data_IF_523801534264
#
_entry.id   IF_523801534264
#
_cell.length_a   1.000
_cell.length_b   1.000
_cell.length_c   1.000
_cell.angle_alpha   90.00
_cell.angle_beta   90.00
_cell.angle_gamma   90.00
#
_symmetry.space_group_name_H-M   'P 1'
#
loop_
_entity.id
_entity.type
_entity.pdbx_description
1 polymer ?
#
# COMPACT_ATOMS: atom_id res chain seq x y z
N UNK A 1 -64.84 40.63 30.86
CA UNK A 1 -63.38 40.85 30.96
C UNK A 1 -62.86 39.35 30.87
N UNK A 2 -62.18 39.23 29.84
CA UNK A 2 -61.40 37.52 29.76
C UNK A 2 -60.62 37.25 30.53
N UNK A 3 -60.45 36.00 31.26
CA UNK A 3 -59.21 35.48 31.48
C UNK A 3 -59.10 34.22 31.29
N UNK A 4 -58.39 33.68 29.96
CA UNK A 4 -58.10 32.24 29.90
C UNK A 4 -57.03 31.55 29.84
N UNK A 5 -56.53 30.85 30.54
CA UNK A 5 -55.60 29.76 31.55
C UNK A 5 -54.91 29.05 30.39
N UNK A 6 -53.96 29.16 29.45
CA UNK A 6 -53.11 28.40 28.22
C UNK A 6 -51.94 27.79 29.09
N UNK A 7 -52.45 26.69 29.77
CA UNK A 7 -51.36 26.25 29.98
C UNK A 7 -49.94 25.14 28.61
N UNK A 8 -49.04 25.80 28.35
CA UNK A 8 -48.17 25.42 27.22
C UNK A 8 -47.68 24.22 27.81
N UNK A 9 -47.91 22.63 26.94
CA UNK A 9 -47.26 22.18 27.08
C UNK A 9 -45.83 21.81 25.98
N UNK A 10 -44.82 21.84 26.47
CA UNK A 10 -43.40 21.70 26.19
C UNK A 10 -43.11 20.41 25.71
N UNK A 11 -43.81 20.15 23.98
CA UNK A 11 -43.37 18.84 23.33
C UNK A 11 -41.68 18.93 23.20
N UNK A 12 -41.01 18.74 23.76
CA UNK A 12 -39.27 18.40 23.03
C UNK A 12 -39.13 17.48 22.15
N UNK A 13 -39.54 17.76 20.67
CA UNK A 13 -39.05 17.47 19.36
C UNK A 13 -37.70 16.48 19.51
N UNK A 14 -37.55 15.37 20.18
CA UNK A 14 -35.91 15.08 19.68
C UNK A 14 -36.59 14.40 18.37
N UNK A 15 -35.41 15.38 17.74
CA UNK A 15 -34.98 15.17 16.48
C UNK A 15 -33.71 14.25 16.43
N UNK A 16 -33.91 13.25 15.92
CA UNK A 16 -33.04 11.95 15.86
C UNK A 16 -33.03 12.36 14.12
N UNK A 17 -31.72 12.64 13.78
CA UNK A 17 -31.85 12.95 12.64
C UNK A 17 -31.12 11.43 12.26
N UNK A 18 -31.56 11.04 11.26
CA UNK A 18 -30.91 9.69 10.70
C UNK A 18 -29.72 9.48 10.44
N UNK A 19 -28.59 8.81 11.28
CA UNK A 19 -27.18 8.86 10.49
C UNK A 19 -27.41 7.84 9.52
N UNK A 20 -27.15 8.64 8.32
CA UNK A 20 -26.95 8.39 6.81
C UNK A 20 -25.76 7.76 7.00
N UNK A 21 -25.85 6.08 7.31
CA UNK A 21 -24.78 5.38 7.17
C UNK A 21 -24.18 5.29 6.06
N UNK A 22 -23.68 6.26 4.76
CA UNK A 22 -23.33 5.71 3.55
C UNK A 22 -22.63 4.29 3.35
N UNK A 23 -23.46 3.19 3.51
CA UNK A 23 -22.36 2.45 2.41
C UNK A 23 -22.35 2.36 1.44
N UNK A 24 -20.73 3.07 1.41
CA UNK A 24 -19.92 2.96 0.34
C UNK A 24 -20.00 2.17 -0.53
N UNK A 25 -20.52 1.76 -1.46
CA UNK A 25 -20.46 0.18 -2.79
C UNK A 25 -19.18 0.19 -2.91
N UNK A 26 -18.52 -1.29 -2.18
CA UNK A 26 -17.14 -1.41 -2.80
C UNK A 26 -16.76 -1.90 -4.38
N UNK A 27 -16.60 -0.62 -5.09
CA UNK A 27 -16.37 -0.92 -6.60
C UNK A 27 -15.53 -2.14 -6.86
N UNK A 28 -14.52 -1.76 -6.52
CA UNK A 28 -13.56 -2.68 -6.64
C UNK A 28 -13.98 -4.63 -6.13
N UNK A 29 -14.82 -4.78 -5.73
CA UNK A 29 -14.77 -5.98 -4.79
C UNK A 29 -14.94 -7.27 -5.70
N UNK A 30 -15.27 -6.78 -7.19
CA UNK A 30 -14.70 -7.97 -8.24
C UNK A 30 -13.27 -8.51 -8.43
N UNK A 31 -12.78 -6.93 -8.82
CA UNK A 31 -11.41 -6.90 -8.80
C UNK A 31 -10.20 -7.51 -7.52
N UNK A 32 -11.03 -7.56 -6.19
CA UNK A 32 -10.41 -7.90 -5.22
C UNK A 32 -9.42 -9.56 -4.87
N UNK A 33 -8.56 -9.29 -4.30
CA UNK A 33 -7.72 -10.54 -4.36
C UNK A 33 -7.14 -10.31 -2.85
N UNK A 34 -6.39 -11.66 -2.39
CA UNK A 34 -5.72 -12.00 -0.92
C UNK A 34 -4.03 -12.50 -1.94
N UNK A 35 -4.08 -12.74 -3.75
CA UNK A 35 -2.59 -12.22 -3.34
C UNK A 35 -2.63 -10.92 -3.80
N UNK A 36 -1.01 -10.95 -3.06
CA UNK A 36 0.06 -10.09 -3.53
C UNK A 36 0.86 -9.64 -4.35
N UNK A 37 0.94 -9.03 -5.24
CA UNK A 37 2.31 -8.26 -5.83
C UNK A 37 2.37 -7.07 -5.50
N UNK A 38 3.43 -6.54 -4.75
CA UNK A 38 4.10 -5.40 -4.26
C UNK A 38 4.31 -5.10 -5.22
N UNK A 39 4.57 -3.68 -5.71
CA UNK A 39 5.36 -3.26 -6.88
C UNK A 39 6.36 -2.26 -6.12
N UNK A 40 7.68 -2.36 -5.93
CA UNK A 40 9.07 -2.04 -5.27
C UNK A 40 9.34 -0.85 -6.00
N UNK A 41 9.85 0.61 -6.06
CA UNK A 41 9.56 1.61 -6.44
C UNK A 41 11.16 1.91 -5.85
N UNK A 42 11.25 1.77 -4.59
CA UNK A 42 12.28 2.30 -3.36
C UNK A 42 13.28 1.19 -3.40
N UNK A 43 14.72 0.79 -3.52
CA UNK A 43 15.48 -0.02 -2.76
C UNK A 43 16.15 0.32 -1.53
N UNK A 44 16.51 -0.47 -0.80
CA UNK A 44 16.55 -1.21 0.44
C UNK A 44 18.30 -0.28 0.39
N UNK A 45 18.64 0.38 1.05
CA UNK A 45 19.90 1.07 1.62
C UNK A 45 21.18 -0.19 2.03
N UNK A 46 19.83 -1.26 2.79
CA UNK A 46 20.78 -2.84 3.23
C UNK A 46 20.94 -3.78 2.65
N UNK A 47 21.78 -4.59 2.44
CA UNK A 47 21.53 -6.03 1.94
C UNK A 47 20.07 -6.20 1.78
N UNK A 48 19.43 -6.88 0.99
CA UNK A 48 18.08 -7.30 1.02
C UNK A 48 18.40 -8.83 -0.15
N UNK A 49 18.22 -10.13 0.57
CA UNK A 49 18.26 -11.17 -0.08
C UNK A 49 17.21 -11.66 -0.60
N UNK A 50 16.56 -11.90 -1.64
CA UNK A 50 15.41 -12.49 -1.64
C UNK A 50 15.56 -13.66 -2.79
N UNK A 51 14.55 -14.45 -3.04
CA UNK A 51 14.42 -15.66 -4.13
C UNK A 51 13.94 -14.17 -5.47
N UNK A 52 14.30 -14.39 -6.45
CA UNK A 52 13.61 -14.24 -7.46
C UNK A 52 13.49 -15.54 -8.58
N UNK A 53 11.96 -15.51 -8.49
CA UNK A 53 11.18 -16.61 -8.84
C UNK A 53 11.22 -16.50 -10.56
N UNK A 54 10.63 -15.35 -11.35
CA UNK A 54 10.87 -15.25 -12.37
C UNK A 54 11.15 -13.57 -12.55
N UNK A 55 11.82 -13.79 -14.67
CA UNK A 55 11.69 -12.18 -14.98
C UNK A 55 10.63 -12.25 -15.99
N UNK A 56 10.11 -11.61 -16.44
CA UNK A 56 8.99 -11.68 -17.36
C UNK A 56 9.40 -9.87 -18.14
N UNK A 57 8.65 -9.90 -19.50
CA UNK A 57 8.78 -8.81 -20.54
C UNK A 57 7.66 -7.63 -20.04
N UNK A 58 6.69 -8.51 -19.78
CA UNK A 58 5.49 -7.76 -19.60
C UNK A 58 4.79 -7.86 -17.66
N UNK A 59 4.31 -7.10 -16.95
CA UNK A 59 3.89 -7.48 -16.04
C UNK A 59 2.96 -8.91 -16.03
N UNK A 60 2.93 -9.45 -14.59
CA UNK A 60 2.13 -10.27 -14.46
C UNK A 60 0.26 -10.21 -14.69
N UNK A 61 -0.37 -11.06 -15.34
CA UNK A 61 -1.29 -10.17 -16.46
C UNK A 61 -2.43 -10.64 -15.18
N UNK A 62 -2.38 -11.64 -14.52
CA UNK A 62 -3.88 -11.94 -13.33
C UNK A 62 -2.97 -11.97 -11.92
N UNK A 63 -4.20 -11.56 -11.20
CA UNK A 63 -3.53 -12.03 -9.33
C UNK A 63 -2.64 -13.59 -8.98
N UNK A 64 -3.46 -14.60 -9.80
CA UNK A 64 -3.60 -15.73 -9.55
C UNK A 64 -2.04 -16.36 -10.11
N UNK A 65 -1.35 -15.49 -10.96
CA UNK A 65 -0.05 -15.85 -12.14
C UNK A 65 1.18 -16.41 -11.24
N UNK A 66 1.22 -16.34 -9.99
CA UNK A 66 2.35 -17.17 -9.51
C UNK A 66 1.54 -18.24 -8.33
N UNK A 67 1.97 -19.81 -9.04
CA UNK A 67 1.16 -20.51 -8.18
C UNK A 67 1.86 -20.66 -6.83
N UNK A 68 1.16 -20.80 -5.42
CA UNK A 68 1.83 -21.52 -4.29
C UNK A 68 2.29 -20.24 -3.59
N UNK A 69 1.77 -18.85 -4.76
CA UNK A 69 2.63 -17.76 -3.73
C UNK A 69 1.88 -16.54 -3.50
N UNK A 70 1.66 -16.34 -2.01
CA UNK A 70 1.02 -15.46 -1.72
C UNK A 70 1.47 -14.34 -2.09
N UNK A 71 2.49 -13.39 -1.60
CA UNK A 71 3.58 -12.25 -1.96
C UNK A 71 3.80 -12.28 -2.65
N UNK A 72 4.42 -11.89 -3.68
CA UNK A 72 5.80 -11.26 -4.66
C UNK A 72 5.87 -9.78 -4.48
N UNK A 73 7.41 -9.61 -4.64
CA UNK A 73 7.49 -8.13 -5.01
C UNK A 73 7.75 -8.12 -6.31
N UNK A 74 7.68 -7.16 -6.95
CA UNK A 74 7.64 -6.80 -8.42
C UNK A 74 8.78 -5.97 -8.56
N UNK A 75 9.56 -5.90 -9.38
CA UNK A 75 10.96 -5.03 -9.64
C UNK A 75 10.95 -4.54 -11.34
N UNK A 76 10.20 -3.20 -11.36
CA UNK A 76 10.58 -2.80 -13.32
C UNK A 76 11.89 -2.31 -12.97
N UNK A 77 13.02 -3.14 -14.26
CA UNK A 77 14.30 -3.13 -13.79
C UNK A 77 14.75 -2.48 -15.25
N UNK A 78 15.83 -1.65 -15.17
CA UNK A 78 16.24 -0.66 -16.47
C UNK A 78 16.90 -1.27 -17.27
N UNK A 79 16.65 -3.03 -17.61
CA UNK A 79 17.18 -3.89 -18.69
C UNK A 79 15.72 -4.68 -19.58
N UNK A 80 14.47 -4.01 -19.08
CA UNK A 80 13.42 -3.47 -19.87
C UNK A 80 13.35 -5.44 -19.33
N UNK A 81 13.24 -5.60 -18.34
CA UNK A 81 12.71 -7.20 -17.20
C UNK A 81 12.17 -6.60 -16.25
N UNK A 82 10.58 -7.01 -16.00
CA UNK A 82 10.22 -7.06 -14.32
C UNK A 82 10.37 -8.24 -14.11
N UNK A 83 11.34 -8.43 -12.79
CA UNK A 83 11.39 -9.42 -11.93
C UNK A 83 10.68 -9.45 -11.10
N UNK A 84 10.41 -10.59 -10.38
CA UNK A 84 9.67 -11.17 -9.28
C UNK A 84 10.38 -12.35 -8.44
N UNK A 85 10.51 -11.09 -7.24
CA UNK A 85 11.12 -12.17 -5.73
C UNK A 85 9.91 -12.29 -4.94
N UNK A 86 10.39 -13.52 -3.78
CA UNK A 86 9.69 -13.52 -2.62
C UNK A 86 10.62 -13.83 -1.60
N UNK A 87 10.03 -13.54 -0.85
CA UNK A 87 10.70 -13.30 0.88
C UNK A 87 12.02 -12.18 1.02
N UNK A 88 12.39 -11.74 2.28
CA UNK A 88 13.75 -10.70 2.16
C UNK A 88 14.31 -11.30 3.48
N UNK A 89 15.44 -11.29 3.05
CA UNK A 89 16.29 -12.22 3.97
C UNK A 89 17.96 -11.14 4.30
N UNK A 90 18.19 -11.37 5.64
CA UNK A 90 19.54 -10.50 6.10
C UNK A 90 20.31 -10.89 5.46
N UNK A 91 20.34 -12.17 4.79
CA UNK A 91 21.98 -12.88 4.29
C UNK A 91 21.52 -13.85 3.20
N UNK A 92 22.17 -14.16 2.65
CA UNK A 92 22.31 -15.30 1.36
C UNK A 92 22.65 -16.78 1.85
N UNK A 93 22.42 -16.86 3.69
CA UNK A 93 22.29 -18.22 4.13
C UNK A 93 21.35 -18.13 4.89
N UNK A 94 20.73 -17.28 5.09
CA UNK A 94 19.07 -17.44 5.22
C UNK A 94 17.93 -17.61 4.32
N UNK A 95 18.49 -16.76 2.88
CA UNK A 95 17.62 -17.29 1.40
C UNK A 95 18.58 -18.21 0.94
N UNK A 96 19.18 -19.02 1.19
CA UNK A 96 19.21 -20.71 0.54
C UNK A 96 18.68 -21.49 1.35
N UNK A 97 18.70 -21.30 2.53
CA UNK A 97 17.85 -22.33 3.37
C UNK A 97 15.85 -22.29 2.83
N UNK A 98 15.89 -21.60 2.22
CA UNK A 98 14.15 -21.00 1.67
C UNK A 98 13.94 -21.45 0.07
N UNK A 99 15.18 -21.33 -0.29
CA UNK A 99 15.58 -21.84 -1.91
C UNK A 99 14.96 -23.02 -2.27
N UNK A 100 15.26 -23.90 -1.56
CA UNK A 100 14.73 -25.12 -1.87
C UNK A 100 13.17 -25.72 -1.72
N UNK A 101 12.71 -24.33 -0.98
CA UNK A 101 11.19 -25.04 -0.78
C UNK A 101 10.54 -24.08 -2.23
N UNK A 102 10.86 -22.91 -2.46
CA UNK A 102 10.37 -22.56 -4.01
C UNK A 102 10.71 -23.19 -5.57
N UNK A 103 11.75 -23.83 -5.45
CA UNK A 103 11.83 -25.03 -6.18
C UNK A 103 11.31 -26.39 -6.21
N UNK A 104 11.13 -26.46 -5.01
CA UNK A 104 9.79 -27.84 -4.81
C UNK A 104 8.23 -27.25 -5.32
N UNK A 105 7.77 -26.09 -4.92
CA UNK A 105 7.23 -25.49 -5.52
C UNK A 105 7.03 -25.34 -7.05
N UNK A 106 8.27 -25.47 -8.00
CA UNK A 106 8.11 -25.90 -9.62
C UNK A 106 8.58 -24.41 -9.88
N UNK A 107 9.70 -23.38 -9.19
CA UNK A 107 10.27 -22.00 -9.46
C UNK A 107 11.62 -22.81 -9.87
N UNK A 108 11.68 -23.70 -10.35
CA UNK A 108 13.14 -24.65 -10.74
C UNK A 108 14.18 -24.16 -10.95
N UNK A 109 14.35 -22.86 -11.81
CA UNK A 109 14.83 -21.39 -12.31
C UNK A 109 15.12 -20.78 -11.16
N UNK A 110 14.62 -20.74 -9.97
CA UNK A 110 14.92 -20.18 -8.62
C UNK A 110 16.08 -19.95 -8.26
N UNK A 111 17.06 -18.43 -8.24
CA UNK A 111 17.65 -18.31 -7.67
C UNK A 111 18.02 -17.15 -6.70
N UNK A 112 18.97 -17.06 -5.85
CA UNK A 112 19.06 -16.01 -4.46
C UNK A 112 19.81 -14.66 -5.20
N UNK A 113 19.39 -13.75 -5.32
CA UNK A 113 19.24 -12.32 -5.31
C UNK A 113 19.48 -11.29 -3.96
N UNK A 114 20.24 -9.95 -4.37
CA UNK A 114 20.51 -8.78 -4.00
C UNK A 114 19.56 -7.88 -4.02
N UNK A 115 18.00 -7.85 -3.77
CA UNK A 115 17.65 -6.57 -4.58
C UNK A 115 17.94 -5.42 -4.14
N UNK A 116 18.77 -5.12 -3.54
CA UNK A 116 19.19 -3.81 -3.07
C UNK A 116 20.44 -3.68 -3.93
N UNK A 117 20.69 -4.27 -4.49
CA UNK A 117 21.47 -4.29 -6.28
C UNK A 117 20.80 -4.33 -6.91
N UNK A 118 19.36 -4.11 -7.34
CA UNK A 118 18.87 -3.92 -8.70
C UNK A 118 18.82 -2.45 -9.24
N UNK A 119 18.85 -2.36 -10.94
CA UNK A 119 19.22 -0.89 -11.37
C UNK A 119 17.77 -0.87 -11.63
N UNK A 120 16.59 0.27 -11.30
CA UNK A 120 14.87 0.12 -11.19
C UNK A 120 15.19 1.04 -12.38
N UNK A 121 13.86 0.17 -13.63
CA UNK A 121 13.56 1.80 -14.66
C UNK A 121 13.38 2.48 -13.87
N UNK A 122 13.62 4.04 -14.37
CA UNK A 122 13.28 5.31 -13.86
C UNK A 122 13.93 5.89 -12.82
N UNK A 123 15.31 4.92 -12.60
CA UNK A 123 16.37 6.14 -11.79
C UNK A 123 15.71 6.48 -10.64
N UNK A 124 15.19 5.92 -9.49
CA UNK A 124 15.39 6.26 -8.43
C UNK A 124 15.85 5.24 -6.94
N UNK A 125 17.34 5.03 -7.26
CA UNK A 125 18.20 4.58 -6.16
C UNK A 125 17.82 5.10 -4.67
N UNK A 126 17.28 4.40 -3.68
CA UNK A 126 16.88 5.46 -2.28
C UNK A 126 18.52 6.48 -2.43
N UNK A 127 19.04 7.75 -2.86
CA UNK A 127 19.44 8.77 -2.48
C UNK A 127 18.64 8.94 -1.24
N UNK A 128 19.47 8.01 0.01
CA UNK A 128 19.23 8.39 1.32
C UNK A 128 19.56 10.40 1.33
N UNK A 129 19.00 11.32 1.57
CA UNK A 129 20.27 12.41 1.31
C UNK A 129 19.72 13.26 0.40
N UNK A 130 18.99 13.63 -0.42
CA UNK A 130 18.23 14.91 -0.99
C UNK A 130 17.91 15.64 -0.38
N UNK A 131 18.13 17.07 -0.05
CA UNK A 131 17.06 17.44 1.04
C UNK A 131 16.20 18.18 0.45
N UNK A 132 15.01 16.99 0.80
CA UNK A 132 13.29 17.36 0.96
C UNK A 132 13.13 18.37 2.06
N UNK A 133 13.13 19.43 1.23
CA UNK A 133 12.09 20.48 1.84
C UNK A 133 10.54 20.09 1.97
N UNK A 134 10.18 19.97 2.95
CA UNK A 134 8.38 19.89 2.66
C UNK A 134 8.21 21.41 2.85
N UNK A 135 6.83 21.21 1.92
CA UNK A 135 5.91 22.53 1.50
C UNK A 135 5.00 22.65 2.94
N UNK A 136 4.74 23.89 3.51
CA UNK A 136 4.30 24.13 4.41
C UNK A 136 2.70 24.63 3.93
N UNK A 137 2.43 24.12 2.27
CA UNK A 137 1.27 24.51 2.05
C UNK A 137 0.89 23.40 1.03
N UNK A 138 1.21 22.52 1.48
CA UNK A 138 0.92 21.18 0.79
C UNK A 138 0.00 20.84 1.82
N UNK A 139 -0.33 19.28 1.55
CA UNK A 139 -0.87 18.27 2.55
C UNK A 139 -0.04 16.70 2.21
N UNK A 140 0.05 16.10 2.73
CA UNK A 140 0.75 14.73 2.86
C UNK A 140 -0.02 13.89 3.80
N UNK A 141 0.47 12.45 2.76
CA UNK A 141 -0.80 11.34 2.89
C UNK A 141 1.22 10.09 3.62
N UNK A 142 0.51 9.23 4.35
CA UNK A 142 1.45 7.91 4.46
C UNK A 142 0.53 6.38 3.26
N UNK A 143 1.71 6.77 2.44
CA UNK A 143 1.54 5.01 1.67
C UNK A 143 1.87 3.67 2.48
N UNK A 144 0.60 3.44 2.51
CA UNK A 144 1.28 2.01 3.02
C UNK A 144 1.93 1.00 2.31
N UNK A 145 1.05 0.64 1.06
CA UNK A 145 1.41 -0.31 0.05
C UNK A 145 0.88 0.31 -1.31
N UNK A 146 1.86 -0.67 -2.56
CA UNK A 146 1.52 -0.26 -3.82
C UNK A 146 1.30 -1.89 -4.32
N UNK A 147 0.53 -2.30 -4.79
CA UNK A 147 0.01 -3.44 -5.44
C UNK A 147 -0.41 -3.43 -6.79
N UNK A 148 -0.27 -4.88 -7.36
CA UNK A 148 -0.38 -4.71 -8.91
C UNK A 148 -1.85 -4.74 -9.55
N UNK A 149 -2.55 -5.27 -8.10
CA UNK A 149 -4.06 -6.06 -8.16
C UNK A 149 -4.44 -5.30 -6.96
N UNK A 150 -5.85 -4.85 -6.73
CA UNK A 150 -6.50 -4.21 -5.39
C UNK A 150 -6.59 -5.50 -4.66
N UNK A 151 -6.44 -5.43 -3.53
CA UNK A 151 -6.52 -6.23 -2.57
C UNK A 151 -7.39 -6.15 -1.13
N UNK A 152 -8.13 -7.15 -0.59
CA UNK A 152 -8.97 -6.90 0.45
C UNK A 152 -8.30 -5.87 1.91
N UNK A 153 -9.14 -4.90 2.04
CA UNK A 153 -9.36 -3.87 2.86
C UNK A 153 -8.67 -4.97 4.49
N UNK A 154 -9.09 -5.81 4.53
CA UNK A 154 -8.64 -6.27 5.98
C UNK A 154 -7.21 -7.03 5.60
N UNK A 155 -6.54 -6.51 4.74
CA UNK A 155 -5.14 -6.88 4.85
C UNK A 155 -4.77 -5.71 5.13
N UNK A 156 -4.89 -4.91 5.74
CA UNK A 156 -4.97 -3.18 6.66
C UNK A 156 -4.98 -3.42 8.24
N UNK A 157 -5.26 -4.74 8.52
CA UNK A 157 -5.78 -5.08 9.59
C UNK A 157 -5.01 -3.89 11.23
N UNK A 158 -5.48 -3.98 11.97
CA UNK A 158 -5.36 -2.40 12.35
C UNK A 158 -5.00 -1.06 12.15
N UNK A 159 -5.50 -0.95 11.00
CA UNK A 159 -5.65 0.55 10.66
C UNK A 159 -6.98 1.15 10.28
N UNK A 160 -8.24 0.03 10.42
CA UNK A 160 -9.67 0.06 9.93
C UNK A 160 -10.07 1.56 10.05
N UNK A 161 -9.98 2.10 11.38
CA UNK A 161 -10.00 3.51 11.92
C UNK A 161 -9.58 4.85 11.17
N UNK A 162 -8.94 4.25 10.39
CA UNK A 162 -8.06 5.79 9.92
C UNK A 162 -8.36 5.84 8.02
N UNK A 163 -9.22 5.30 7.80
CA UNK A 163 -9.87 5.67 6.58
C UNK A 163 -9.31 5.05 5.62
N UNK A 164 -8.70 4.30 5.06
CA UNK A 164 -7.70 3.81 3.74
C UNK A 164 -8.73 4.42 2.53
N UNK A 165 -7.45 5.24 2.18
CA UNK A 165 -7.65 5.74 0.54
C UNK A 165 -7.24 4.57 -0.65
N UNK A 166 -7.91 4.70 -1.51
CA UNK A 166 -7.29 3.93 -2.58
C UNK A 166 -7.38 4.77 -3.59
N UNK A 167 -5.68 4.07 -4.54
CA UNK A 167 -5.99 5.04 -5.51
C UNK A 167 -5.19 4.24 -6.89
N UNK A 168 -5.83 4.21 -8.39
CA UNK A 168 -5.07 3.88 -9.35
C UNK A 168 -4.79 5.17 -10.27
N UNK A 169 -3.28 5.15 -10.41
CA UNK A 169 -2.32 5.70 -11.04
C UNK A 169 -2.52 5.58 -12.69
N UNK A 170 -1.71 6.37 -13.41
CA UNK A 170 -1.40 6.11 -14.61
C UNK A 170 -0.34 4.67 -15.11
N UNK A 171 0.70 4.51 -13.89
CA UNK A 171 1.61 3.55 -13.62
C UNK A 171 0.89 2.35 -13.67
N UNK A 172 -0.37 1.88 -13.96
CA UNK A 172 -0.82 0.93 -13.22
C UNK A 172 -1.36 0.26 -12.24
N UNK A 173 -0.78 1.28 -10.69
CA UNK A 173 -0.64 0.67 -9.69
C UNK A 173 -1.67 1.42 -8.54
N UNK A 174 -2.10 -0.14 -7.91
CA UNK A 174 -2.99 0.58 -6.92
C UNK A 174 -2.34 0.80 -5.79
N UNK A 175 -2.55 2.11 -5.23
CA UNK A 175 -1.54 2.71 -4.18
C UNK A 175 -2.97 2.77 -3.05
N UNK A 176 -2.88 1.92 -1.71
CA UNK A 176 -3.14 2.05 -0.44
C UNK A 176 -2.63 3.65 0.46
N UNK A 177 -3.25 4.38 0.92
CA UNK A 177 -2.75 5.62 1.83
C UNK A 177 -3.67 5.58 2.92
N UNK A 178 -3.61 6.61 3.45
CA UNK A 178 -4.27 7.25 5.07
C UNK A 178 -3.94 8.22 5.22
N UNK A 179 -4.57 9.13 5.94
CA UNK A 179 -5.01 10.15 6.85
C UNK A 179 -4.47 11.52 5.18
N UNK A 180 -4.55 12.35 6.25
CA UNK A 180 -4.52 13.76 5.40
C UNK A 180 -3.46 14.86 6.55
N UNK A 181 -2.28 14.82 6.66
CA UNK A 181 -1.56 15.34 7.81
C UNK A 181 -0.88 17.07 6.83
N UNK A 182 -0.28 18.04 7.67
CA UNK A 182 1.20 18.29 7.50
C UNK A 182 2.52 17.59 7.82
N UNK A 183 3.41 18.01 7.27
CA UNK A 183 4.35 17.09 6.63
C UNK A 183 4.44 16.41 8.20
N UNK A 184 5.21 17.12 9.61
CA UNK A 184 5.89 16.74 10.74
C UNK A 184 4.60 15.48 11.48
N UNK A 185 2.99 16.31 11.18
CA UNK A 185 2.47 14.70 11.76
C UNK A 185 2.59 13.59 10.78
N UNK A 186 2.72 13.97 9.40
CA UNK A 186 2.87 12.18 9.37
C UNK A 186 4.00 11.63 9.45
N UNK A 187 5.04 12.36 9.63
CA UNK A 187 5.80 11.90 10.04
C UNK A 187 5.99 10.82 11.29
N UNK A 188 5.61 11.52 12.61
CA UNK A 188 5.13 11.40 13.77
C UNK A 188 4.28 10.33 13.24
N UNK A 189 2.92 10.21 13.06
CA UNK A 189 2.24 9.23 12.54
C UNK A 189 2.79 8.15 11.75
N UNK A 190 3.95 7.75 11.06
CA UNK A 190 4.61 6.96 10.09
C UNK A 190 4.95 6.02 11.04
N UNK A 191 5.87 6.60 11.95
CA UNK A 191 6.36 5.59 13.08
C UNK A 191 5.54 4.69 13.77
N UNK A 192 3.92 5.10 14.10
CA UNK A 192 3.32 4.11 15.09
C UNK A 192 2.79 2.88 13.44
N UNK A 193 2.95 3.26 12.72
CA UNK A 193 2.25 3.10 10.91
C UNK A 193 3.25 1.92 11.26
N UNK A 194 4.55 1.62 11.10
CA UNK A 194 5.61 1.19 10.71
C UNK A 194 5.70 -0.34 12.59
N UNK A 195 5.48 0.60 13.23
CA UNK A 195 5.37 -0.18 14.57
C UNK A 195 3.87 -1.26 14.98
N UNK A 196 3.06 -0.97 13.57
CA UNK A 196 1.75 -1.83 13.22
C UNK A 196 2.49 -2.93 12.06
N UNK A 197 3.47 -3.04 11.70
CA UNK A 197 4.32 -4.04 10.32
C UNK A 197 3.80 -3.54 9.40
N UNK A 198 3.57 -2.24 8.91
CA UNK A 198 4.06 -1.27 7.90
C UNK A 198 5.43 -0.89 6.72
N UNK A 199 6.53 -1.66 7.31
CA UNK A 199 7.76 -1.29 7.28
C UNK A 199 7.90 -0.46 6.42
N UNK A 200 7.62 -0.49 4.64
CA UNK A 200 8.06 -0.09 3.88
C UNK A 200 7.09 0.87 3.82
N UNK A 201 6.21 1.67 5.10
CA UNK A 201 5.06 2.92 4.68
C UNK A 201 6.62 3.81 4.83
N UNK A 202 5.68 5.13 3.96
CA UNK A 202 6.34 6.23 3.73
C UNK A 202 5.21 7.63 3.39
N UNK A 203 6.16 8.98 4.09
CA UNK A 203 5.38 9.67 3.60
C UNK A 203 5.58 10.45 2.44
N UNK A 204 4.08 10.95 1.56
CA UNK A 204 4.16 11.52 0.12
C UNK A 204 3.19 12.10 0.23
N UNK A 205 3.15 13.19 -0.75
CA UNK A 205 2.52 14.43 -1.34
C UNK A 205 1.15 13.78 -1.44
N UNK A 206 0.16 14.14 -0.77
CA UNK A 206 -1.40 13.67 -0.87
C UNK A 206 -2.15 14.77 -2.48
N UNK A 207 -1.67 15.59 -2.50
CA UNK A 207 -2.41 16.26 -3.70
C UNK A 207 -1.77 15.26 -5.48
N UNK A 208 -0.76 14.93 -5.44
CA UNK A 208 -0.37 14.01 -6.85
C UNK A 208 -1.30 12.85 -6.84
N UNK A 209 -2.50 12.25 -5.60
CA UNK A 209 -2.39 11.19 -5.51
C UNK A 209 -4.39 11.78 -5.80
N UNK A 210 -4.99 12.69 -5.42
CA UNK A 210 -6.01 13.12 -5.58
C UNK A 210 -6.79 12.92 -7.17
N UNK A 211 -6.40 13.09 -8.00
CA UNK A 211 -6.86 13.13 -9.45
C UNK A 211 -7.83 11.69 -9.51
N UNK A 212 -6.57 10.69 -8.98
CA UNK A 212 -6.64 9.47 -8.93
C UNK A 212 -7.29 8.58 -8.26
N UNK A 213 -7.87 9.22 -6.91
CA UNK A 213 -8.54 8.61 -5.88
C UNK A 213 -10.13 7.62 -6.93
N UNK A 214 -9.77 6.75 -6.40
CA UNK A 214 -11.55 5.39 -6.67
C UNK A 214 -12.31 5.06 -5.71
N UNK A 215 -11.76 4.89 -3.96
CA UNK A 215 -12.47 4.52 -2.84
C UNK A 215 -12.00 5.87 -1.80
#
# INVERSE_FOLDING_TARGET
MKSGYIVFLAVFALLVSPIYGQNKVDKLGPLRTSKKIVSVFNLSDKPDYAIQIIALKYPAGEPGFFNNVEEAREFDCADGFMRYTVGSYPNKKAAQNELVYYRDLGYTQAFIVNTSKYILKGGKSVSSGINFKPDPNKTYTIQLSAFRFPVYLSHFKGLEEKNIMEFYLDDKIYRYTIGKYKYEEAVAELGQIKAKGFKNAYVRELDSYLPYQIE
#
